data_IF_569845901897
#
_entry.id   IF_569845901897
#
_cell.length_a   1.000
_cell.length_b   1.000
_cell.length_c   1.000
_cell.angle_alpha   90.00
_cell.angle_beta   90.00
_cell.angle_gamma   90.00
#
_symmetry.space_group_name_H-M   'P 1'
#
loop_
_entity.id
_entity.type
_entity.pdbx_description
1 polymer ?
#
# COMPACT_ATOMS: atom_id res chain seq x y z
N UNK A 1 -16.74 29.52 18.88
CA UNK A 1 -15.81 29.86 19.52
C UNK A 1 -15.12 28.48 20.26
N UNK A 2 -14.16 27.99 19.75
CA UNK A 2 -13.16 26.66 20.24
C UNK A 2 -13.64 25.62 20.94
N UNK A 3 -13.85 24.51 20.72
CA UNK A 3 -13.68 22.92 21.48
C UNK A 3 -11.98 22.71 20.98
N UNK A 4 -11.16 22.65 22.20
CA UNK A 4 -9.82 22.49 22.37
C UNK A 4 -10.17 20.45 22.58
N UNK A 5 -9.21 20.12 21.68
CA UNK A 5 -8.66 18.90 22.14
C UNK A 5 -7.67 18.70 23.05
N UNK A 6 -7.79 17.67 24.02
CA UNK A 6 -6.53 17.30 25.03
C UNK A 6 -6.56 15.81 24.69
N UNK A 7 -5.53 15.37 24.88
CA UNK A 7 -5.17 14.16 24.57
C UNK A 7 -4.28 13.99 26.15
N UNK A 8 -4.54 12.98 26.98
CA UNK A 8 -3.92 13.02 28.24
C UNK A 8 -3.51 11.60 28.48
N UNK A 9 -2.23 11.27 28.23
CA UNK A 9 -1.24 10.35 29.20
C UNK A 9 -1.30 8.95 29.71
N UNK A 10 -0.47 7.95 29.13
CA UNK A 10 -0.31 7.14 30.04
C UNK A 10 1.27 6.60 29.70
N UNK A 11 2.07 6.93 31.00
CA UNK A 11 3.31 6.64 31.17
C UNK A 11 3.95 6.79 32.67
N UNK A 12 3.88 6.05 33.44
CA UNK A 12 4.47 6.21 34.63
C UNK A 12 4.90 5.04 34.95
N UNK A 13 6.19 4.09 35.93
CA UNK A 13 6.33 3.60 36.41
C UNK A 13 7.77 2.65 36.16
N UNK A 14 8.95 3.45 36.94
CA UNK A 14 9.73 2.65 37.67
C UNK A 14 11.32 3.34 38.24
N UNK A 15 10.79 3.72 39.66
CA UNK A 15 12.19 3.90 40.89
C UNK A 15 12.12 2.92 41.95
N UNK A 16 12.46 2.37 42.19
CA UNK A 16 14.30 2.66 43.01
C UNK A 16 14.64 1.58 43.38
N UNK A 17 16.04 1.56 44.31
CA UNK A 17 16.74 0.59 45.34
C UNK A 17 18.17 0.49 44.60
N UNK A 18 19.07 0.57 44.88
CA UNK A 18 19.72 0.40 46.40
C UNK A 18 20.42 1.83 47.19
N UNK A 19 20.83 1.69 48.35
CA UNK A 19 20.90 2.61 49.20
C UNK A 19 22.72 1.94 49.49
N UNK A 20 23.99 2.85 49.60
CA UNK A 20 25.06 3.10 50.84
C UNK A 20 26.10 3.96 49.97
N UNK A 21 26.43 4.47 51.28
CA UNK A 21 27.84 4.99 51.50
C UNK A 21 28.18 6.70 51.60
N UNK A 22 27.94 7.00 52.76
CA UNK A 22 28.32 8.87 53.09
C UNK A 22 29.78 8.66 52.88
N UNK A 23 30.78 9.45 52.34
CA UNK A 23 31.48 10.11 52.35
C UNK A 23 31.95 11.90 51.70
N UNK A 24 31.80 12.80 52.37
CA UNK A 24 33.39 14.08 52.07
C UNK A 24 32.80 14.84 50.63
N UNK A 25 31.75 16.13 50.56
CA UNK A 25 31.81 16.94 49.80
C UNK A 25 33.30 17.18 50.05
N UNK A 26 33.82 18.50 48.91
CA UNK A 26 33.88 20.36 49.02
C UNK A 26 33.42 20.37 47.66
N UNK A 27 32.55 21.50 48.10
CA UNK A 27 32.12 22.25 46.83
C UNK A 27 32.78 22.87 45.81
N UNK A 28 32.65 22.41 44.64
CA UNK A 28 33.19 23.74 43.34
C UNK A 28 32.53 23.28 41.96
N UNK A 29 32.22 24.09 41.55
CA UNK A 29 32.27 24.65 40.37
C UNK A 29 30.83 24.18 39.00
N UNK A 30 29.64 24.96 39.26
CA UNK A 30 28.97 25.35 37.87
C UNK A 30 29.28 24.94 36.85
N UNK A 31 28.30 24.11 36.08
CA UNK A 31 28.63 23.14 35.14
C UNK A 31 27.66 22.25 34.45
N UNK A 32 25.90 22.73 34.71
CA UNK A 32 25.15 21.47 33.86
C UNK A 32 24.69 22.27 32.87
N UNK A 33 25.65 21.84 31.27
CA UNK A 33 24.95 21.87 29.81
C UNK A 33 24.07 20.71 30.18
N UNK A 34 22.57 20.76 30.43
CA UNK A 34 21.67 20.74 29.52
C UNK A 34 21.41 20.26 28.02
N UNK A 35 22.60 18.84 27.67
CA UNK A 35 22.37 19.01 26.33
C UNK A 35 20.84 18.29 25.98
N UNK A 36 19.87 19.45 25.65
CA UNK A 36 18.76 19.04 24.99
C UNK A 36 18.91 18.23 23.47
N UNK A 37 18.90 16.73 23.99
CA UNK A 37 18.92 15.78 23.23
C UNK A 37 17.72 16.13 22.04
N UNK A 38 17.58 17.16 21.15
CA UNK A 38 16.67 16.60 20.09
C UNK A 38 16.60 15.27 19.28
N UNK A 39 15.52 14.87 19.80
CA UNK A 39 14.86 13.97 19.25
C UNK A 39 14.56 14.28 17.83
N UNK A 40 14.75 13.74 16.57
CA UNK A 40 14.56 14.51 15.11
C UNK A 40 13.29 13.49 15.33
N UNK A 41 12.43 13.55 15.23
CA UNK A 41 10.99 12.76 14.58
C UNK A 41 11.28 13.12 12.69
N UNK A 42 11.84 12.00 12.84
CA UNK A 42 12.04 11.66 11.34
C UNK A 42 10.60 12.00 10.65
N UNK A 43 9.80 13.07 10.11
CA UNK A 43 8.43 13.17 9.44
C UNK A 43 8.29 12.06 9.00
N UNK A 44 7.78 10.80 9.06
CA UNK A 44 7.57 9.94 7.27
C UNK A 44 6.83 10.63 6.82
N UNK A 45 7.91 11.39 5.56
CA UNK A 45 6.92 11.77 4.03
C UNK A 45 6.10 10.26 3.61
N UNK A 46 4.78 10.48 3.96
CA UNK A 46 3.81 9.64 3.52
C UNK A 46 3.58 10.42 2.37
N UNK A 47 4.36 9.99 1.04
CA UNK A 47 4.16 10.05 -0.26
C UNK A 47 2.44 9.74 -0.52
N UNK A 48 1.85 10.85 -0.68
CA UNK A 48 0.57 11.20 -0.85
C UNK A 48 1.18 11.35 -2.63
N UNK A 49 -0.04 10.30 -3.16
CA UNK A 49 -0.29 10.74 -4.67
C UNK A 49 -2.02 10.50 -4.74
N UNK A 50 -2.58 11.67 -5.51
CA UNK A 50 -3.86 11.61 -6.11
C UNK A 50 -4.08 10.56 -6.61
N UNK A 51 -5.72 10.38 -6.77
CA UNK A 51 -6.38 9.54 -7.71
C UNK A 51 -5.89 10.01 -8.81
N UNK A 52 -6.31 11.22 -9.44
CA UNK A 52 -6.14 11.75 -10.63
C UNK A 52 -4.54 11.44 -11.15
N UNK A 53 -3.53 11.68 -10.38
CA UNK A 53 -2.14 11.61 -10.94
C UNK A 53 -2.06 9.82 -11.06
N UNK A 54 -2.38 8.97 -10.62
CA UNK A 54 -2.84 7.91 -10.65
C UNK A 54 -3.45 7.04 -11.70
N UNK A 55 -4.59 7.89 -12.03
CA UNK A 55 -5.55 7.53 -12.95
C UNK A 55 -5.38 7.79 -14.45
N UNK A 56 -4.25 8.52 -14.31
CA UNK A 56 -3.46 9.73 -15.87
C UNK A 56 -2.58 8.50 -15.77
N UNK A 57 -2.08 7.90 -15.16
CA UNK A 57 -1.01 7.24 -15.73
C UNK A 57 -1.12 5.60 -15.92
N UNK A 58 -1.85 5.13 -14.97
CA UNK A 58 -2.14 3.58 -15.38
C UNK A 58 -2.66 2.86 -16.50
N UNK A 59 -1.73 2.22 -17.08
CA UNK A 59 -2.20 1.43 -18.13
C UNK A 59 -3.09 0.62 -18.30
N UNK A 60 -3.58 1.24 -19.57
CA UNK A 60 -5.04 0.31 -20.21
C UNK A 60 -4.88 -0.16 -21.69
N UNK A 61 -3.75 -0.38 -22.44
CA UNK A 61 -3.49 -1.05 -23.61
C UNK A 61 -3.60 -2.13 -23.31
N UNK A 62 -3.91 -3.41 -24.26
CA UNK A 62 -4.45 -4.48 -24.11
C UNK A 62 -2.66 -4.86 -23.95
N UNK A 63 -2.65 -6.57 -23.44
CA UNK A 63 -1.61 -7.12 -22.67
C UNK A 63 -0.36 -7.26 -23.74
N UNK A 64 -0.55 -7.27 -24.89
CA UNK A 64 0.32 -7.59 -25.82
C UNK A 64 1.15 -6.32 -25.83
N UNK A 65 0.21 -4.97 -25.87
CA UNK A 65 1.04 -3.74 -26.32
C UNK A 65 1.86 -3.56 -24.94
N UNK A 66 1.07 -3.65 -23.87
CA UNK A 66 1.34 -2.98 -21.96
C UNK A 66 2.67 -3.93 -22.03
N UNK A 67 3.01 -5.84 -22.72
CA UNK A 67 4.48 -5.99 -22.32
C UNK A 67 5.47 -5.74 -23.01
N UNK A 68 5.09 -5.57 -24.17
CA UNK A 68 5.82 -4.62 -25.09
C UNK A 68 6.46 -3.11 -24.67
N UNK A 69 5.55 -2.31 -24.03
CA UNK A 69 5.71 -0.97 -23.51
C UNK A 69 6.68 -1.17 -22.49
N UNK A 70 6.41 -2.23 -21.72
CA UNK A 70 7.30 -2.73 -20.57
C UNK A 70 8.50 -2.86 -20.47
N UNK A 71 8.93 -3.64 -21.64
CA UNK A 71 10.14 -3.60 -22.04
C UNK A 71 11.00 -4.91 -21.52
N UNK A 72 12.05 -5.28 -21.55
CA UNK A 72 12.93 -6.18 -20.92
C UNK A 72 12.58 -7.39 -21.21
N UNK A 73 12.27 -8.43 -20.63
CA UNK A 73 12.24 -9.60 -21.03
C UNK A 73 10.57 -9.98 -21.26
N UNK A 74 9.60 -8.99 -20.93
CA UNK A 74 8.13 -9.10 -20.88
C UNK A 74 7.56 -9.55 -22.00
N UNK A 75 8.08 -9.02 -23.41
CA UNK A 75 7.37 -8.95 -24.67
C UNK A 75 7.03 -11.06 -25.26
N UNK A 76 8.52 -11.55 -24.30
CA UNK A 76 8.51 -12.71 -24.55
C UNK A 76 7.55 -13.37 -23.76
N UNK A 77 7.07 -13.04 -22.86
CA UNK A 77 6.06 -13.50 -21.90
C UNK A 77 4.31 -13.26 -22.31
N UNK A 78 4.45 -13.03 -23.29
CA UNK A 78 3.16 -12.58 -23.82
C UNK A 78 1.81 -13.67 -24.20
N UNK A 79 2.77 -14.98 -23.90
CA UNK A 79 1.59 -16.17 -24.49
C UNK A 79 1.88 -16.81 -22.93
N UNK A 80 2.70 -16.48 -22.02
CA UNK A 80 2.80 -17.21 -21.08
C UNK A 80 1.55 -16.96 -20.18
N UNK A 81 0.98 -18.50 -19.37
CA UNK A 81 -0.30 -18.40 -19.16
C UNK A 81 0.29 -17.30 -17.37
N UNK A 82 1.16 -17.89 -17.07
CA UNK A 82 1.75 -17.74 -15.67
C UNK A 82 1.66 -16.08 -15.54
N UNK A 83 1.75 -15.14 -16.27
CA UNK A 83 1.66 -13.72 -16.44
C UNK A 83 0.56 -13.13 -17.02
N UNK A 84 -0.74 -14.17 -17.12
CA UNK A 84 -1.89 -13.87 -18.24
C UNK A 84 -2.65 -12.81 -17.18
N UNK A 85 -2.76 -12.48 -15.93
CA UNK A 85 -3.47 -11.90 -15.23
C UNK A 85 -2.00 -10.50 -14.64
N UNK A 86 -2.44 -9.07 -15.24
CA UNK A 86 -1.71 -7.99 -15.65
C UNK A 86 -1.80 -7.00 -14.64
N UNK A 87 -3.25 -7.58 -13.66
CA UNK A 87 -3.53 -6.15 -12.65
C UNK A 87 -2.45 -5.93 -11.57
N UNK A 88 -2.09 -6.41 -11.02
CA UNK A 88 -0.81 -6.05 -10.06
C UNK A 88 0.29 -5.57 -10.77
N UNK A 89 0.74 -6.01 -11.88
CA UNK A 89 1.81 -5.50 -12.79
C UNK A 89 1.39 -4.24 -13.24
N UNK A 90 0.54 -3.58 -14.01
CA UNK A 90 -0.23 -2.53 -14.00
C UNK A 90 -0.21 -1.58 -13.19
N UNK A 91 -0.31 -1.67 -11.68
CA UNK A 91 -0.45 -1.09 -10.57
C UNK A 91 0.78 -0.49 -10.35
N UNK A 92 1.78 -1.90 -10.49
CA UNK A 92 3.20 -1.02 -9.64
C UNK A 92 3.81 -0.33 -10.79
N UNK A 93 3.21 -0.45 -12.08
CA UNK A 93 3.94 0.62 -13.25
C UNK A 93 3.21 1.60 -12.90
N UNK A 94 1.81 1.97 -13.16
CA UNK A 94 1.00 3.21 -12.33
C UNK A 94 1.80 4.05 -11.41
N UNK A 95 1.77 3.52 -10.13
CA UNK A 95 2.44 3.63 -8.82
C UNK A 95 4.11 4.47 -8.90
N UNK A 96 5.06 3.19 -9.59
CA UNK A 96 6.05 4.05 -10.34
C UNK A 96 6.06 4.98 -10.96
N UNK A 97 5.31 5.46 -11.52
CA UNK A 97 5.19 6.51 -12.56
C UNK A 97 4.65 7.83 -11.64
N UNK A 98 4.21 7.76 -10.52
CA UNK A 98 3.93 8.58 -9.49
C UNK A 98 5.07 8.68 -8.60
N UNK A 99 6.07 7.73 -8.46
CA UNK A 99 7.47 7.92 -7.67
C UNK A 99 7.27 7.01 -6.44
N UNK A 100 6.39 6.42 -6.63
CA UNK A 100 5.97 5.34 -5.41
C UNK A 100 6.49 3.50 -5.65
N UNK A 101 7.96 3.04 -5.52
CA UNK A 101 8.47 2.28 -6.32
C UNK A 101 8.39 1.36 -5.57
N UNK A 102 8.50 -0.25 -6.09
CA UNK A 102 7.93 -1.51 -5.49
C UNK A 102 9.38 -1.75 -4.76
N UNK A 103 9.07 -2.27 -3.05
CA UNK A 103 10.56 -2.00 -2.60
C UNK A 103 10.95 -3.39 -2.46
N UNK A 104 11.84 -3.82 -2.86
CA UNK A 104 13.06 -5.06 -2.77
C UNK A 104 11.99 -6.27 -2.00
N UNK A 105 12.39 -5.68 -1.23
CA UNK A 105 10.88 -7.20 0.19
C UNK A 105 9.82 -7.72 -0.77
N UNK A 106 9.00 -6.83 -0.96
CA UNK A 106 8.18 -7.49 -1.48
C UNK A 106 8.04 -7.95 -3.02
N UNK A 107 9.10 -7.04 -3.96
CA UNK A 107 9.47 -8.08 -5.01
C UNK A 107 10.19 -9.19 -4.90
N UNK A 108 10.85 -9.65 -4.22
CA UNK A 108 11.62 -10.94 -3.37
C UNK A 108 10.25 -12.09 -3.65
N UNK A 109 8.91 -11.80 -2.82
CA UNK A 109 7.65 -12.75 -2.98
C UNK A 109 7.17 -12.37 -4.52
N UNK A 110 7.92 -11.95 -5.33
CA UNK A 110 7.57 -12.03 -6.62
C UNK A 110 8.41 -12.58 -7.82
N UNK A 111 9.41 -12.99 -7.33
CA UNK A 111 11.41 -13.55 -7.62
C UNK A 111 11.56 -12.71 -7.96
N UNK A 112 11.61 -11.13 -7.69
CA UNK A 112 12.65 -9.83 -8.04
C UNK A 112 12.27 -9.35 -9.80
N UNK A 113 11.31 -9.86 -9.94
CA UNK A 113 10.95 -9.43 -11.37
C UNK A 113 11.19 -7.85 -11.71
N UNK A 114 12.01 -7.42 -12.59
CA UNK A 114 11.84 -6.16 -13.05
C UNK A 114 11.04 -5.25 -14.40
N UNK A 115 10.87 -4.84 -14.71
CA UNK A 115 10.65 -3.98 -15.80
C UNK A 115 11.68 -3.40 -17.00
N UNK A 116 11.95 -2.98 -18.32
CA UNK A 116 13.06 -2.86 -19.55
C UNK A 116 13.65 -1.81 -18.34
N UNK A 117 13.52 -0.99 -17.81
CA UNK A 117 14.22 -0.02 -17.18
C UNK A 117 14.77 -0.22 -15.69
N UNK A 118 14.61 -1.55 -15.54
CA UNK A 118 15.64 -2.00 -14.16
C UNK A 118 14.66 -1.92 -12.65
N UNK A 119 13.36 -1.29 -13.01
CA UNK A 119 12.84 -1.08 -11.72
C UNK A 119 11.96 -2.38 -11.17
N UNK A 120 11.60 -2.85 -10.02
CA UNK A 120 11.19 -3.60 -9.32
C UNK A 120 9.51 -3.89 -9.67
N UNK A 121 8.82 -4.80 -9.85
CA UNK A 121 7.62 -4.92 -9.94
C UNK A 121 6.85 -6.40 -9.51
N UNK A 122 5.73 -6.01 -9.24
CA UNK A 122 4.56 -7.15 -8.36
C UNK A 122 3.80 -7.93 -9.55
N UNK A 123 3.69 -9.62 -9.77
CA UNK A 123 2.85 -9.83 -10.65
C UNK A 123 1.34 -10.44 -9.58
N UNK A 124 1.43 -10.35 -8.47
CA UNK A 124 0.67 -11.47 -7.15
C UNK A 124 -0.43 -10.63 -6.93
N UNK A 125 -2.14 -10.60 -6.84
CA UNK A 125 -2.24 -9.88 -5.84
C UNK A 125 -2.02 -10.04 -4.68
N UNK A 126 -2.02 -10.51 -3.81
CA UNK A 126 -1.42 -10.37 -2.62
C UNK A 126 -0.24 -9.29 -2.24
N UNK A 127 0.76 -9.88 -3.17
CA UNK A 127 1.66 -8.16 -3.01
C UNK A 127 1.49 -7.09 -3.48
N UNK A 128 0.19 -6.99 -3.99
CA UNK A 128 -0.42 -5.80 -4.05
C UNK A 128 -1.24 -5.09 -3.34
N UNK A 129 -1.80 -5.85 -2.31
CA UNK A 129 -2.28 -5.42 -1.19
C UNK A 129 -1.42 -5.33 -0.33
N UNK A 130 -0.18 -5.61 0.00
CA UNK A 130 0.88 -5.45 0.59
C UNK A 130 1.16 -3.68 0.30
N UNK A 131 1.65 -3.78 -0.88
CA UNK A 131 1.92 -2.68 -1.34
C UNK A 131 1.19 -1.21 -0.78
N UNK A 132 0.07 -1.81 -1.24
CA UNK A 132 -1.17 -0.49 -1.03
C UNK A 132 -1.12 -0.10 0.48
N UNK A 133 -1.04 -1.35 1.20
CA UNK A 133 -1.16 -1.15 3.46
C UNK A 133 0.60 -0.47 3.06
N UNK A 134 1.30 -0.58 2.59
CA UNK A 134 2.77 -0.09 2.72
C UNK A 134 2.50 1.80 2.92
N UNK A 135 1.78 1.89 1.35
CA UNK A 135 1.86 3.28 1.03
C UNK A 135 0.19 4.29 1.55
N UNK A 136 -0.59 3.67 1.86
CA UNK A 136 -1.63 3.91 2.12
C UNK A 136 -2.50 3.79 3.32
N UNK A 137 -1.71 2.66 3.81
CA UNK A 137 -2.37 2.43 5.14
C UNK A 137 -3.29 1.19 4.96
N UNK A 138 -3.98 1.12 6.45
CA UNK A 138 -4.79 -0.31 5.89
C UNK A 138 -6.45 0.55 5.10
N UNK A 139 -7.28 -0.22 4.38
CA UNK A 139 -8.51 0.00 3.50
C UNK A 139 -9.44 0.64 4.56
N UNK A 140 -9.67 1.98 4.07
CA UNK A 140 -10.71 3.16 4.34
C UNK A 140 -11.97 2.37 4.71
N UNK A 141 -12.67 0.98 3.63
CA UNK A 141 -13.95 0.76 3.17
C UNK A 141 -13.50 -0.77 3.24
N UNK A 142 -14.32 -2.22 3.70
CA UNK A 142 -14.26 -3.34 3.13
C UNK A 142 -15.62 -4.21 3.12
N UNK A 143 -15.86 -4.75 2.51
CA UNK A 143 -16.86 -6.32 3.21
C UNK A 143 -16.59 -7.57 2.25
N UNK A 144 -16.59 -8.27 3.25
CA UNK A 144 -16.88 -9.57 3.21
C UNK A 144 -17.96 -9.98 2.10
N UNK A 145 -17.93 -11.22 1.18
CA UNK A 145 -19.55 -11.82 0.21
C UNK A 145 -19.30 -13.30 0.00
N UNK A 146 -20.50 -13.55 0.17
CA UNK A 146 -20.71 -14.79 -0.70
C UNK A 146 -20.01 -14.99 -1.53
N UNK A 147 -19.23 -15.96 -2.15
CA UNK A 147 -18.32 -16.59 -3.23
C UNK A 147 -19.86 -16.72 -4.60
N UNK A 148 -20.00 -16.15 -5.81
CA UNK A 148 -21.50 -16.67 -6.65
C UNK A 148 -22.33 -15.48 -6.50
N UNK A 149 -22.42 -14.42 -5.58
CA UNK A 149 -23.08 -13.34 -4.82
C UNK A 149 -22.39 -12.38 -6.05
N UNK A 150 -23.50 -11.20 -6.40
CA UNK A 150 -23.22 -10.04 -7.45
C UNK A 150 -22.59 -9.00 -5.92
N UNK A 151 -21.47 -8.27 -5.94
CA UNK A 151 -21.44 -7.16 -5.13
C UNK A 151 -22.23 -5.86 -5.27
N UNK A 152 -23.07 -6.15 -4.01
CA UNK A 152 -24.03 -4.94 -4.04
C UNK A 152 -23.27 -3.40 -3.99
N UNK A 153 -23.57 -3.26 -5.37
CA UNK A 153 -23.20 -1.78 -5.35
C UNK A 153 -23.52 -0.39 -4.95
N UNK A 154 -24.98 -0.26 -4.03
CA UNK A 154 -24.93 -0.06 -3.50
C UNK A 154 -24.56 0.74 -1.84
N UNK A 155 -23.77 -0.62 -1.61
CA UNK A 155 -22.46 -0.59 -0.61
C UNK A 155 -21.35 0.20 -0.84
N UNK A 156 -20.66 -0.01 -1.75
CA UNK A 156 -19.96 0.90 -2.57
C UNK A 156 -19.60 2.49 -2.11
N UNK A 157 -18.75 2.98 -1.83
CA UNK A 157 -18.58 4.00 -0.87
C UNK A 157 -18.74 5.30 -2.45
N UNK A 158 -19.50 6.54 -2.05
CA UNK A 158 -19.22 7.04 -3.63
C UNK A 158 -17.99 8.18 -3.52
N UNK A 159 -16.86 7.49 -3.19
CA UNK A 159 -15.11 8.10 -3.60
C UNK A 159 -14.55 7.65 -4.47
N UNK A 160 -13.16 8.17 -4.79
CA UNK A 160 -12.28 7.41 -5.73
C UNK A 160 -11.27 6.87 -5.03
N UNK A 161 -11.15 5.52 -5.36
CA UNK A 161 -10.24 4.32 -4.86
C UNK A 161 -9.50 3.56 -5.47
N UNK A 162 -8.54 2.91 -4.76
CA UNK A 162 -7.69 1.51 -5.80
C UNK A 162 -8.57 0.80 -4.71
N UNK A 163 -9.87 -0.51 -6.01
CA UNK A 163 -10.58 -1.25 -5.49
C UNK A 163 -9.12 -2.34 -5.82
N UNK A 164 -9.68 -3.49 -4.46
CA UNK A 164 -9.09 -4.86 -4.43
C UNK A 164 -10.13 -5.74 -4.09
N UNK A 165 -10.34 -6.71 -5.03
CA UNK A 165 -11.01 -7.63 -5.11
C UNK A 165 -9.89 -9.43 -4.69
N UNK A 166 -10.29 -9.95 -3.46
CA UNK A 166 -9.76 -11.39 -3.00
C UNK A 166 -10.41 -12.28 -3.54
N UNK A 167 -9.99 -13.16 -4.00
CA UNK A 167 -10.69 -14.44 -4.91
C UNK A 167 -9.84 -15.73 -4.24
N UNK A 168 -10.41 -16.75 -3.82
CA UNK A 168 -10.09 -18.28 -3.14
C UNK A 168 -9.61 -18.74 -4.34
N UNK A 169 -8.61 -19.80 -4.63
CA UNK A 169 -8.21 -20.92 -5.43
C UNK A 169 -9.60 -22.21 -5.27
N UNK A 170 -9.74 -22.84 -6.43
CA UNK A 170 -9.12 -22.73 -7.43
C UNK A 170 -8.46 -21.29 -8.73
N UNK A 171 -9.22 -20.07 -8.39
CA UNK A 171 -9.35 -19.60 -9.79
C UNK A 171 -8.00 -18.84 -10.39
N UNK A 172 -8.10 -18.51 -11.18
CA UNK A 172 -6.22 -18.32 -12.12
C UNK A 172 -6.06 -17.46 -11.90
N UNK A 173 -6.69 -16.53 -11.16
CA UNK A 173 -5.86 -15.43 -10.11
C UNK A 173 -6.51 -15.68 -8.54
N UNK A 174 -5.57 -14.95 -7.68
CA UNK A 174 -6.19 -14.76 -6.22
C UNK A 174 -6.75 -13.30 -5.78
N UNK A 175 -6.75 -13.19 -7.30
CA UNK A 175 -7.87 -11.67 -7.29
C UNK A 175 -7.79 -10.67 -8.18
N UNK A 176 -8.23 -9.24 -8.18
CA UNK A 176 -8.56 -8.38 -9.27
C UNK A 176 -7.80 -6.92 -8.33
N UNK A 177 -7.08 -6.19 -8.69
CA UNK A 177 -7.01 -4.70 -8.61
C UNK A 177 -6.78 -4.11 -9.93
N UNK A 178 -7.56 -3.04 -9.73
CA UNK A 178 -7.50 -1.72 -10.39
C UNK A 178 -8.07 -0.15 -9.68
N UNK A 179 -8.15 0.91 -10.57
CA UNK A 179 -8.60 2.49 -9.77
C UNK A 179 -10.36 2.40 -10.10
N UNK A 180 -10.85 2.91 -9.20
CA UNK A 180 -12.44 2.65 -9.02
C UNK A 180 -12.52 4.34 -8.92
N UNK A 181 -13.11 5.52 -9.74
CA UNK A 181 -13.90 6.24 -10.18
C UNK A 181 -15.19 7.01 -9.16
N UNK A 182 -15.72 6.02 -8.58
CA UNK A 182 -17.19 6.10 -8.12
C UNK A 182 -18.27 5.56 -8.71
N UNK A 183 -17.77 5.12 -9.99
CA UNK A 183 -18.92 4.38 -10.62
C UNK A 183 -18.21 3.51 -11.73
N UNK A 184 -16.97 3.32 -12.46
CA UNK A 184 -16.41 2.10 -13.21
C UNK A 184 -14.92 1.80 -12.67
N UNK A 185 -14.04 0.98 -12.90
CA UNK A 185 -13.24 0.94 -13.21
C UNK A 185 -11.83 1.28 -14.01
N UNK A 186 -10.53 1.39 -14.25
CA UNK A 186 -9.86 2.02 -15.15
C UNK A 186 -9.72 1.17 -16.46
N UNK A 187 -9.25 0.40 -16.32
CA UNK A 187 -9.24 -1.08 -17.00
C UNK A 187 -10.87 -1.89 -17.34
N UNK A 188 -11.56 -2.46 -16.32
CA UNK A 188 -12.25 -3.49 -15.87
C UNK A 188 -12.75 -3.61 -14.85
N UNK A 189 -13.74 -3.22 -13.93
CA UNK A 189 -14.03 -4.36 -12.59
C UNK A 189 -14.34 -5.03 -13.02
N UNK A 190 -13.97 -6.22 -13.48
CA UNK A 190 -14.39 -7.72 -14.44
C UNK A 190 -15.02 -8.02 -12.91
N UNK A 191 -16.73 -8.00 -13.45
CA UNK A 191 -17.75 -8.10 -12.81
C UNK A 191 -17.48 -10.07 -12.36
N UNK A 192 -16.82 -10.75 -13.24
CA UNK A 192 -16.40 -12.20 -12.67
C UNK A 192 -15.81 -12.33 -11.66
N UNK A 193 -14.68 -11.49 -11.36
CA UNK A 193 -13.91 -11.04 -10.50
C UNK A 193 -14.77 -10.57 -9.17
N UNK A 194 -15.44 -9.71 -9.53
CA UNK A 194 -16.10 -9.68 -8.42
C UNK A 194 -17.08 -10.40 -7.81
N UNK A 195 -17.56 -11.22 -8.87
CA UNK A 195 -19.15 -12.31 -8.36
C UNK A 195 -18.14 -13.22 -7.70
N UNK A 196 -16.86 -13.74 -8.08
CA UNK A 196 -16.20 -14.90 -7.53
C UNK A 196 -15.53 -14.69 -6.24
N UNK A 197 -15.01 -13.46 -6.24
CA UNK A 197 -14.39 -12.16 -4.77
C UNK A 197 -15.12 -13.27 -3.50
N UNK A 198 -14.14 -13.07 -2.34
CA UNK A 198 -14.85 -13.15 -1.21
C UNK A 198 -14.40 -12.05 -0.03
N UNK A 199 -13.86 -11.06 -0.65
CA UNK A 199 -13.77 -9.29 -0.27
C UNK A 199 -13.55 -8.43 -1.36
N UNK A 200 -13.88 -7.35 -0.86
CA UNK A 200 -13.54 -6.29 -1.43
C UNK A 200 -12.98 -5.24 -0.82
N UNK A 201 -12.12 -4.43 -1.28
CA UNK A 201 -11.23 -3.14 -0.05
C UNK A 201 -11.06 -2.29 -1.03
N UNK A 202 -11.13 -1.22 0.02
CA UNK A 202 -11.41 0.42 -1.23
C UNK A 202 -9.82 1.13 -0.35
N UNK A 203 -8.79 1.50 -1.13
CA UNK A 203 -8.10 2.95 0.03
C UNK A 203 -8.64 3.82 -1.05
N UNK A 204 -8.96 4.82 -0.42
CA UNK A 204 -9.02 6.26 -0.57
C UNK A 204 -8.25 7.17 -0.95
N UNK A 205 -8.34 7.78 -2.56
CA UNK A 205 -7.69 9.10 -2.96
C UNK A 205 -8.37 9.85 -3.54
N UNK A 206 -7.83 10.81 -2.91
CA UNK A 206 -8.05 12.27 -2.82
C UNK A 206 -8.20 12.82 -4.38
#
# INVERSE_FOLDING_TARGET
>A
MRFQTAHALRLLRLKEFLAGGWVGLPETIWGIRSRSEKFIEEDIDIMTTSFKQLWDVYPTEDRSQFFTNLGGGWPALISNEKYKNTCALRLSVALQRVGMNVPPELAAKDGNLRDGKGNFVIVKVTSAKALLTKYFGDYNWGTSKQIGTNLDTGLLPAWTAIMLYTVLPPADATGHVDLWNKNTCRVNCHESFARDATSVELWKLD
#
